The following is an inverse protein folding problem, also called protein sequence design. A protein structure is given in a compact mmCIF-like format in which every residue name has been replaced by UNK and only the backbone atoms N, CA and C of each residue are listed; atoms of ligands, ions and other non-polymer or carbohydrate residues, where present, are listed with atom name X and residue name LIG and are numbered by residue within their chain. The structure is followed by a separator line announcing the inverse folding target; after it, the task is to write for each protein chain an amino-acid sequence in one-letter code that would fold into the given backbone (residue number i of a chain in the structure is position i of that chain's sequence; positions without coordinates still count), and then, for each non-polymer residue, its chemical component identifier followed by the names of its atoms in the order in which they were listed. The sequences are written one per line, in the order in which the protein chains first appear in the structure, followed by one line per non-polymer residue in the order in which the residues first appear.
data_IF_572164143065
#
_entry.id   IF_572164143065
#
_cell.length_a   1.000
_cell.length_b   1.000
_cell.length_c   1.000
_cell.angle_alpha   90.00
_cell.angle_beta   90.00
_cell.angle_gamma   90.00
#
_symmetry.space_group_name_H-M   'P 1'
#
loop_
_entity.id
_entity.type
_entity.pdbx_description
1 polymer ?
#
# COMPACT_ATOMS: atom_id res chain seq x y z
N UNK A 1 17.29 17.07 -5.33
CA UNK A 1 16.10 16.41 -6.11
C UNK A 1 15.09 17.35 -6.31
N UNK A 2 14.36 18.02 -7.02
CA UNK A 2 13.06 18.35 -7.00
C UNK A 2 12.17 17.60 -7.23
N UNK A 3 11.50 17.00 -6.14
CA UNK A 3 9.93 16.14 -6.66
C UNK A 3 8.84 17.10 -6.78
N UNK A 4 7.95 16.71 -7.86
CA UNK A 4 7.00 17.46 -8.43
C UNK A 4 5.94 16.61 -8.52
N UNK A 5 4.60 17.10 -8.68
CA UNK A 5 3.37 16.20 -9.05
C UNK A 5 3.52 15.14 -10.87
N UNK A 6 4.22 15.98 -11.36
CA UNK A 6 4.43 15.74 -12.63
C UNK A 6 5.00 13.81 -12.66
N UNK A 7 5.86 13.60 -11.96
CA UNK A 7 6.72 12.47 -11.68
C UNK A 7 6.58 11.71 -10.21
N UNK A 8 5.97 12.05 -9.34
CA UNK A 8 5.81 11.40 -7.81
C UNK A 8 4.77 11.93 -6.89
N UNK A 9 3.99 10.93 -6.76
CA UNK A 9 3.01 11.26 -5.49
C UNK A 9 3.66 11.86 -4.05
N UNK A 10 2.86 12.96 -3.63
CA UNK A 10 3.64 13.45 -2.47
C UNK A 10 2.55 12.94 -1.32
N UNK A 11 3.59 13.30 0.00
CA UNK A 11 2.29 13.40 1.02
C UNK A 11 3.37 13.87 2.33
N UNK A 12 2.48 15.57 1.85
CA UNK A 12 2.43 16.51 3.27
C UNK A 12 1.59 16.82 4.37
N UNK A 13 2.49 16.51 5.67
CA UNK A 13 1.84 17.12 6.78
C UNK A 13 0.97 18.26 6.57
N UNK A 14 0.05 18.26 6.65
CA UNK A 14 -0.94 19.46 6.82
C UNK A 14 -0.98 20.53 7.47
N UNK A 15 -0.46 20.31 8.82
CA UNK A 15 -0.21 20.80 9.73
C UNK A 15 1.23 21.52 9.83
N UNK A 16 2.06 21.47 9.04
CA UNK A 16 3.17 21.77 9.29
C UNK A 16 3.79 22.90 7.64
N UNK A 17 3.55 21.86 6.60
CA UNK A 17 3.36 21.61 4.96
C UNK A 17 5.17 21.05 5.08
N UNK A 18 5.51 20.15 5.73
CA UNK A 18 6.47 19.35 6.01
C UNK A 18 6.61 18.15 4.67
N UNK A 19 7.18 17.82 3.92
CA UNK A 19 7.04 16.85 2.71
C UNK A 19 7.78 15.23 3.67
N UNK A 20 6.89 14.55 3.98
CA UNK A 20 6.95 13.19 4.81
C UNK A 20 7.31 11.97 3.82
N UNK A 21 7.41 11.96 2.17
CA UNK A 21 7.42 11.37 1.60
C UNK A 21 6.98 11.66 0.31
N UNK A 22 7.84 11.08 -0.58
CA UNK A 22 8.17 11.29 -1.98
C UNK A 22 7.38 9.86 -2.92
N UNK A 23 7.04 9.83 -3.66
CA UNK A 23 6.81 7.88 -4.40
C UNK A 23 6.80 8.24 -6.00
N UNK A 24 7.41 7.77 -6.61
CA UNK A 24 7.46 7.51 -8.08
C UNK A 24 6.34 7.30 -8.47
N UNK A 25 5.70 7.70 -9.70
CA UNK A 25 5.18 7.14 -10.47
C UNK A 25 5.35 5.58 -11.15
N UNK A 26 4.61 4.79 -10.94
CA UNK A 26 4.63 3.31 -11.30
C UNK A 26 5.05 3.46 -12.64
N UNK A 27 6.15 2.38 -13.28
CA UNK A 27 6.57 2.74 -14.99
C UNK A 27 5.54 1.85 -15.94
N UNK A 28 5.27 1.54 -17.00
CA UNK A 28 3.99 1.43 -17.66
C UNK A 28 4.25 -0.31 -17.57
N UNK A 29 5.36 -1.05 -17.42
CA UNK A 29 5.96 -2.62 -17.48
C UNK A 29 4.89 -3.46 -15.82
N UNK A 30 5.45 -2.11 -14.69
CA UNK A 30 4.76 -2.24 -13.19
C UNK A 30 2.80 -2.24 -13.27
N UNK A 31 2.90 -1.48 -14.00
CA UNK A 31 1.04 -1.34 -14.16
C UNK A 31 0.53 -2.76 -14.88
N UNK A 32 1.34 -3.10 -15.96
CA UNK A 32 1.05 -4.07 -16.55
C UNK A 32 1.04 -5.54 -15.73
N UNK A 33 2.35 -5.50 -15.33
CA UNK A 33 2.23 -6.47 -14.45
C UNK A 33 1.54 -6.38 -13.24
N UNK A 34 0.65 -5.45 -12.31
CA UNK A 34 0.04 -5.46 -11.33
C UNK A 34 -1.50 -5.74 -11.78
N UNK A 35 -1.70 -5.44 -13.03
CA UNK A 35 -3.12 -5.94 -13.74
C UNK A 35 -2.96 -7.54 -14.17
N UNK A 36 -1.94 -7.57 -14.46
CA UNK A 36 -1.66 -9.54 -14.84
C UNK A 36 -1.72 -9.90 -13.78
N UNK A 37 -1.23 -9.65 -12.60
CA UNK A 37 -1.56 -10.32 -11.21
C UNK A 37 -2.78 -10.31 -10.69
N UNK A 38 -3.54 -9.01 -10.62
CA UNK A 38 -4.99 -9.07 -10.46
C UNK A 38 -5.57 -9.98 -11.11
N UNK A 39 -6.02 -10.22 -12.01
CA UNK A 39 -6.28 -11.04 -13.42
C UNK A 39 -6.18 -12.73 -12.65
N UNK A 40 -4.93 -13.34 -12.85
CA UNK A 40 -4.84 -14.45 -12.14
C UNK A 40 -4.61 -14.54 -11.18
N UNK A 41 -5.11 -13.75 -9.59
CA UNK A 41 -5.42 -13.80 -8.49
C UNK A 41 -7.08 -14.24 -8.20
N UNK A 42 -7.55 -13.39 -9.37
CA UNK A 42 -9.25 -13.12 -9.43
C UNK A 42 -9.40 -14.24 -10.18
N UNK A 43 -8.74 -14.97 -10.87
CA UNK A 43 -9.38 -16.42 -11.22
C UNK A 43 -9.16 -17.53 -10.47
N UNK A 44 -8.23 -17.21 -9.52
CA UNK A 44 -8.17 -18.16 -8.26
C UNK A 44 -9.40 -18.13 -7.34
N UNK A 45 -9.46 -16.87 -6.54
CA UNK A 45 -10.20 -15.68 -5.59
C UNK A 45 -11.89 -16.76 -5.89
N UNK A 46 -12.12 -16.56 -7.36
CA UNK A 46 -13.60 -16.86 -7.50
C UNK A 46 -13.82 -17.72 -7.33
N UNK A 47 -12.92 -18.83 -7.47
CA UNK A 47 -13.18 -20.44 -7.09
C UNK A 47 -12.92 -20.86 -5.53
N UNK A 48 -12.61 -19.85 -4.85
CA UNK A 48 -12.66 -20.19 -3.29
C UNK A 48 -14.36 -20.22 -2.88
N UNK A 49 -14.66 -21.21 -1.71
CA UNK A 49 -15.57 -21.22 -0.81
C UNK A 49 -16.29 -19.76 0.04
N UNK A 50 -16.74 -19.47 -0.19
CA UNK A 50 -17.19 -17.75 0.97
C UNK A 50 -16.89 -17.98 2.30
N UNK A 51 -16.89 -19.31 2.67
CA UNK A 51 -16.16 -19.63 3.91
C UNK A 51 -14.59 -19.09 3.80
N UNK A 52 -14.11 -19.67 3.25
CA UNK A 52 -12.92 -19.42 2.90
C UNK A 52 -12.27 -17.90 3.08
N UNK A 53 -13.32 -17.42 1.78
CA UNK A 53 -13.37 -16.06 1.58
C UNK A 53 -13.03 -15.17 2.78
N UNK A 54 -14.20 -15.76 3.52
CA UNK A 54 -14.84 -14.71 4.75
C UNK A 54 -13.54 -15.42 6.19
N UNK A 55 -12.92 -16.27 6.19
CA UNK A 55 -11.61 -15.96 6.86
C UNK A 55 -10.63 -15.25 6.52
N UNK A 56 -10.50 -15.24 5.40
CA UNK A 56 -9.28 -13.59 5.06
C UNK A 56 -9.53 -12.65 5.67
N UNK A 57 -10.82 -12.86 5.10
CA UNK A 57 -11.20 -11.13 5.66
C UNK A 57 -11.31 -10.83 7.37
N UNK A 58 -11.09 -12.23 7.94
CA UNK A 58 -10.94 -12.52 9.27
C UNK A 58 -9.85 -12.25 9.68
N UNK A 59 -8.82 -12.58 9.28
CA UNK A 59 -7.18 -12.64 8.82
C UNK A 59 -6.69 -11.13 8.51
N UNK A 60 -7.18 -10.71 7.64
CA UNK A 60 -6.84 -9.26 7.48
C UNK A 60 -7.09 -8.29 8.74
N UNK A 61 -8.27 -8.33 9.43
CA UNK A 61 -8.73 -7.39 10.29
C UNK A 61 -8.17 -7.60 11.65
N UNK A 62 -7.42 -8.97 11.65
CA UNK A 62 -6.52 -9.41 13.27
C UNK A 62 -5.54 -8.93 12.44
N UNK A 63 -4.76 -9.15 11.70
CA UNK A 63 -3.37 -8.27 11.22
C UNK A 63 -3.48 -6.84 11.42
N UNK A 64 -4.67 -6.26 11.15
CA UNK A 64 -4.50 -4.75 11.45
C UNK A 64 -4.84 -4.34 12.75
N UNK A 65 -5.38 -5.00 13.10
CA UNK A 65 -5.93 -4.89 14.88
C UNK A 65 -4.68 -4.92 15.93
N UNK A 66 -3.08 -5.51 15.29
CA UNK A 66 -1.90 -5.86 16.17
C UNK A 66 -1.41 -4.50 15.99
N UNK A 67 -1.16 -4.09 17.41
CA UNK A 67 -0.45 -2.97 17.72
C UNK A 67 0.89 -2.73 16.67
N UNK A 68 0.70 -1.97 15.73
CA UNK A 68 1.98 -1.07 14.60
C UNK A 68 2.89 -0.79 15.54
N UNK A 69 4.18 -1.33 16.36
CA UNK A 69 5.21 -1.10 17.20
C UNK A 69 5.54 0.35 16.11
N UNK A 70 5.63 1.51 16.62
CA UNK A 70 6.32 2.71 15.96
C UNK A 70 7.76 2.86 16.29
N UNK A 71 8.36 1.82 15.74
CA UNK A 71 9.89 2.35 15.61
C UNK A 71 10.14 3.41 15.54
N UNK A 72 10.71 4.40 15.92
CA UNK A 72 11.00 5.66 15.52
C UNK A 72 10.90 6.72 15.56
N UNK A 73 10.48 7.35 16.45
CA UNK A 73 10.23 8.31 17.27
C UNK A 73 12.00 9.00 18.02
N UNK A 74 12.80 8.49 17.96
CA UNK A 74 13.80 8.45 18.36
C UNK A 74 15.17 8.64 16.82
N UNK A 75 14.60 9.55 16.32
CA UNK A 75 16.76 9.90 15.63
C UNK A 75 15.94 10.82 15.06
N UNK A 76 16.38 12.21 15.12
CA UNK A 76 17.65 12.83 14.40
C UNK A 76 17.07 14.43 15.73
N UNK A 77 18.94 14.75 15.85
CA UNK A 77 19.39 16.01 16.40
C UNK A 77 18.33 17.57 16.07
#
# INVERSE_FOLDING_TARGET
MKYSSATHALSVNPATGETLGAFAWAAPEEVERAISQSDAGYHQWRRESVSHRAQKLRDLGAALRKPRRRDGADHLP
#
